data_IF_568140783564
#
_entry.id   IF_568140783564
#
_cell.length_a   1.000
_cell.length_b   1.000
_cell.length_c   1.000
_cell.angle_alpha   90.00
_cell.angle_beta   90.00
_cell.angle_gamma   90.00
#
_symmetry.space_group_name_H-M   'P 1'
#
loop_
_entity.id
_entity.type
_entity.pdbx_description
1 polymer ?
#
# COMPACT_ATOMS: atom_id res chain seq x y z
N UNK A 1 -52.18 -4.26 -22.68
CA UNK A 1 -51.51 -4.73 -22.61
C UNK A 1 -50.47 -4.37 -22.64
N UNK A 2 -49.38 -4.75 -21.57
CA UNK A 2 -47.96 -4.71 -21.08
C UNK A 2 -47.25 -5.77 -21.83
N UNK A 3 -46.39 -5.28 -23.08
CA UNK A 3 -45.77 -6.14 -23.97
C UNK A 3 -44.56 -6.67 -22.95
N UNK A 4 -44.51 -8.23 -22.29
CA UNK A 4 -43.80 -8.47 -21.81
C UNK A 4 -42.59 -9.39 -23.00
N UNK A 5 -41.58 -8.35 -23.41
CA UNK A 5 -40.60 -8.54 -23.96
C UNK A 5 -39.24 -8.92 -23.10
N UNK A 6 -38.71 -10.36 -23.32
CA UNK A 6 -38.10 -11.13 -21.80
C UNK A 6 -36.83 -10.02 -22.38
N UNK A 7 -36.71 -9.48 -21.60
CA UNK A 7 -35.07 -8.24 -21.80
C UNK A 7 -33.93 -9.13 -21.34
N UNK A 8 -32.90 -9.11 -22.03
CA UNK A 8 -32.25 -9.97 -21.44
C UNK A 8 -30.79 -8.93 -20.66
N UNK A 9 -30.49 -9.03 -19.40
CA UNK A 9 -29.49 -8.64 -19.10
C UNK A 9 -28.30 -9.29 -19.52
N UNK A 10 -27.40 -8.56 -19.62
CA UNK A 10 -26.14 -8.89 -20.06
C UNK A 10 -25.36 -9.42 -18.14
N UNK A 11 -24.00 -9.65 -18.40
CA UNK A 11 -23.17 -9.64 -17.38
C UNK A 11 -22.21 -7.91 -16.72
N UNK A 12 -22.46 -7.59 -15.96
CA UNK A 12 -22.15 -6.40 -15.01
C UNK A 12 -21.17 -6.67 -14.15
N UNK A 13 -19.92 -6.67 -14.00
CA UNK A 13 -19.20 -6.23 -12.80
C UNK A 13 -19.08 -4.65 -12.31
N UNK A 14 -18.94 -5.12 -11.52
CA UNK A 14 -18.85 -3.67 -10.41
C UNK A 14 -17.68 -3.75 -9.26
N UNK A 15 -17.02 -2.55 -9.09
CA UNK A 15 -15.90 -2.38 -8.50
C UNK A 15 -16.21 -0.95 -8.40
N UNK A 16 -15.48 -0.48 -7.08
CA UNK A 16 -15.56 1.21 -6.87
C UNK A 16 -14.24 1.33 -5.72
N UNK A 17 -14.06 2.48 -6.09
CA UNK A 17 -12.97 3.63 -4.95
C UNK A 17 -13.91 4.49 -3.93
N UNK A 18 -13.35 5.05 -3.08
CA UNK A 18 -13.15 6.34 -2.12
C UNK A 18 -14.36 6.76 -3.09
N UNK A 19 -13.57 7.38 -4.18
CA UNK A 19 -14.26 8.21 -4.96
C UNK A 19 -15.07 8.04 -6.37
N UNK A 20 -15.06 7.41 -6.66
CA UNK A 20 -15.92 6.92 -7.89
C UNK A 20 -16.35 4.91 -8.34
N UNK A 21 -17.54 4.76 -9.44
CA UNK A 21 -17.75 3.52 -8.94
C UNK A 21 -17.44 3.29 -10.51
N UNK A 22 -16.65 1.68 -10.86
CA UNK A 22 -16.54 1.09 -11.75
C UNK A 22 -17.79 0.34 -12.44
N UNK A 23 -18.51 0.19 -13.74
CA UNK A 23 -19.53 -0.92 -14.24
C UNK A 23 -18.39 -1.46 -15.24
N UNK A 24 -18.73 -2.84 -15.60
CA UNK A 24 -18.06 -3.10 -16.92
C UNK A 24 -19.53 -3.97 -17.33
N UNK A 25 -19.85 -3.60 -18.13
CA UNK A 25 -20.47 -4.27 -19.33
C UNK A 25 -20.09 -5.64 -20.05
N UNK A 26 -20.24 -6.67 -20.38
CA UNK A 26 -19.89 -8.14 -20.68
C UNK A 26 -20.54 -8.13 -22.30
N UNK A 27 -20.39 -7.13 -22.99
CA UNK A 27 -21.05 -7.23 -24.60
C UNK A 27 -19.54 -6.74 -25.21
N UNK A 28 -19.92 -7.97 -26.25
CA UNK A 28 -18.76 -7.64 -27.07
C UNK A 28 -19.94 -7.39 -28.66
N UNK A 29 -18.73 -6.31 -29.63
CA UNK A 29 -19.29 -5.91 -30.61
C UNK A 29 -20.52 -4.98 -30.81
N UNK A 30 -20.71 -4.28 -29.50
CA UNK A 30 -21.60 -3.20 -29.46
C UNK A 30 -22.17 -2.37 -30.14
N UNK A 31 -23.47 -1.91 -30.71
CA UNK A 31 -24.55 -1.40 -31.79
C UNK A 31 -25.51 -0.92 -31.35
N UNK A 32 -25.64 0.26 -31.35
CA UNK A 32 -26.92 1.40 -31.15
C UNK A 32 -26.87 1.65 -29.63
N UNK A 33 -26.16 2.38 -28.62
CA UNK A 33 -26.23 2.39 -27.55
C UNK A 33 -26.92 3.47 -27.27
N UNK A 34 -27.78 2.93 -25.96
CA UNK A 34 -29.04 3.84 -25.39
C UNK A 34 -28.32 3.83 -24.33
N UNK A 35 -27.62 5.20 -23.56
CA UNK A 35 -27.35 5.63 -22.28
C UNK A 35 -27.70 6.76 -21.64
N UNK A 36 -28.80 6.18 -20.53
CA UNK A 36 -29.12 7.49 -19.57
C UNK A 36 -28.62 7.18 -18.56
N UNK A 37 -28.14 8.29 -18.28
CA UNK A 37 -27.25 8.39 -16.50
C UNK A 37 -27.81 9.51 -15.67
N UNK A 38 -28.54 9.17 -14.87
CA UNK A 38 -29.54 10.27 -14.00
C UNK A 38 -28.72 10.56 -12.83
N UNK A 39 -29.12 11.05 -12.06
CA UNK A 39 -28.28 11.17 -10.38
C UNK A 39 -28.32 9.97 -9.69
N UNK A 40 -29.11 8.96 -9.42
CA UNK A 40 -29.96 7.58 -8.93
C UNK A 40 -29.74 6.20 -9.49
N UNK A 41 -29.87 6.80 -11.28
CA UNK A 41 -30.78 5.87 -12.02
C UNK A 41 -29.72 5.38 -13.02
N UNK A 42 -29.13 4.28 -13.76
CA UNK A 42 -27.98 4.33 -14.95
C UNK A 42 -29.23 3.23 -15.70
N UNK A 43 -29.84 3.61 -16.77
CA UNK A 43 -30.33 3.28 -17.74
C UNK A 43 -29.69 2.80 -18.84
N UNK A 44 -29.34 1.35 -19.67
CA UNK A 44 -28.20 1.19 -20.55
C UNK A 44 -29.02 0.14 -21.87
N UNK A 45 -28.90 0.36 -23.01
CA UNK A 45 -29.88 -0.63 -23.59
C UNK A 45 -28.74 -0.36 -25.07
N UNK A 46 -28.31 -1.29 -25.27
CA UNK A 46 -27.52 -1.79 -26.28
C UNK A 46 -27.93 -3.25 -26.77
N UNK A 47 -27.40 -3.20 -28.52
CA UNK A 47 -27.21 -4.89 -29.38
C UNK A 47 -25.92 -5.42 -29.56
N UNK A 48 -25.77 -6.54 -29.06
CA UNK A 48 -24.15 -6.94 -28.93
C UNK A 48 -24.16 -8.18 -28.56
N UNK A 49 -23.08 -8.63 -28.57
CA UNK A 49 -22.75 -10.50 -28.47
C UNK A 49 -22.76 -10.35 -26.82
N UNK A 50 -23.17 -10.99 -26.16
CA UNK A 50 -23.39 -11.04 -25.04
C UNK A 50 -23.37 -12.85 -24.60
N UNK A 51 -23.61 -13.06 -23.30
CA UNK A 51 -23.59 -14.66 -22.73
C UNK A 51 -24.97 -15.66 -23.74
N UNK A 52 -25.65 -14.86 -24.18
CA UNK A 52 -26.85 -15.62 -24.95
C UNK A 52 -26.32 -15.21 -26.49
N UNK A 53 -25.58 -15.02 -26.47
CA UNK A 53 -25.50 -14.59 -28.54
C UNK A 53 -26.01 -13.33 -28.45
N UNK A 54 -26.11 -13.20 -29.79
CA UNK A 54 -26.34 -11.83 -30.28
C UNK A 54 -27.75 -11.41 -29.79
N UNK A 55 -28.12 -9.95 -29.04
CA UNK A 55 -29.24 -10.12 -28.85
C UNK A 55 -29.53 -8.55 -28.34
N UNK A 56 -30.67 -7.54 -28.27
CA UNK A 56 -30.88 -6.85 -27.69
C UNK A 56 -30.37 -6.86 -26.17
N UNK A 57 -29.86 -6.00 -25.46
CA UNK A 57 -29.30 -6.40 -23.93
C UNK A 57 -30.07 -4.93 -23.23
N UNK A 58 -30.41 -5.11 -22.24
CA UNK A 58 -31.05 -3.64 -21.33
C UNK A 58 -30.94 -3.92 -19.92
N UNK A 59 -30.10 -3.09 -19.28
CA UNK A 59 -29.94 -2.88 -17.63
C UNK A 59 -30.26 -1.60 -17.48
N UNK A 60 -31.12 -1.44 -16.08
CA UNK A 60 -31.81 -0.60 -15.14
C UNK A 60 -31.23 -0.90 -14.13
N UNK A 61 -30.43 0.27 -13.11
CA UNK A 61 -29.72 0.15 -12.35
C UNK A 61 -30.16 1.49 -11.43
N UNK A 62 -30.82 0.93 -10.29
CA UNK A 62 -30.64 2.27 -9.40
C UNK A 62 -29.75 2.19 -8.29
N UNK A 63 -29.11 2.96 -8.38
CA UNK A 63 -27.73 3.56 -7.32
C UNK A 63 -28.00 3.88 -5.93
N UNK A 64 -27.42 3.12 -4.50
CA UNK A 64 -27.01 2.87 -4.01
C UNK A 64 -27.47 4.66 -3.37
N UNK A 65 -26.79 5.52 -3.79
CA UNK A 65 -26.27 7.01 -3.41
C UNK A 65 -25.93 8.06 -4.76
N UNK A 66 -26.13 9.25 -4.23
CA UNK A 66 -26.00 9.76 -5.53
C UNK A 66 -24.75 9.49 -6.31
N UNK A 67 -24.89 10.27 -7.66
CA UNK A 67 -23.60 10.06 -8.83
C UNK A 67 -23.46 11.20 -8.91
N UNK A 68 -22.69 11.51 -10.05
CA UNK A 68 -22.56 12.99 -10.36
C UNK A 68 -22.66 12.65 -11.83
N UNK A 69 -23.67 13.19 -12.62
CA UNK A 69 -23.50 12.34 -13.98
C UNK A 69 -22.63 14.25 -15.05
N UNK A 70 -22.05 14.67 -14.74
CA UNK A 70 -21.40 15.56 -15.46
C UNK A 70 -19.82 15.58 -15.47
N UNK A 71 -19.71 14.33 -14.07
CA UNK A 71 -18.27 13.97 -14.15
C UNK A 71 -18.12 12.67 -14.56
N UNK A 72 -18.99 11.85 -14.69
CA UNK A 72 -19.00 10.39 -14.88
C UNK A 72 -18.78 10.21 -16.79
N UNK A 73 -18.33 9.13 -16.58
CA UNK A 73 -18.16 9.06 -18.08
C UNK A 73 -18.26 7.73 -18.58
N UNK A 74 -18.46 7.29 -19.87
CA UNK A 74 -18.29 5.79 -20.24
C UNK A 74 -17.51 5.58 -21.39
N UNK A 75 -17.00 4.20 -21.59
CA UNK A 75 -16.38 4.09 -22.88
C UNK A 75 -16.90 2.79 -23.42
N UNK A 76 -16.35 2.93 -24.39
CA UNK A 76 -17.26 1.68 -25.56
C UNK A 76 -15.79 0.88 -26.37
N UNK A 77 -15.65 -0.33 -26.03
CA UNK A 77 -14.63 -1.03 -26.73
C UNK A 77 -15.57 -2.29 -27.39
N UNK A 78 -14.72 -2.93 -28.28
CA UNK A 78 -15.02 -4.13 -29.27
C UNK A 78 -15.33 -5.32 -28.22
N UNK A 79 -14.70 -4.84 -26.67
CA UNK A 79 -14.68 -6.23 -25.71
C UNK A 79 -15.77 -6.12 -24.66
N UNK A 80 -16.36 -4.84 -24.33
CA UNK A 80 -16.89 -4.36 -22.77
C UNK A 80 -17.43 -3.16 -23.51
N UNK A 81 -18.38 -2.49 -22.54
CA UNK A 81 -18.87 -1.37 -21.68
C UNK A 81 -18.47 -1.22 -20.35
N UNK A 82 -17.46 0.13 -20.61
CA UNK A 82 -17.01 0.57 -18.93
C UNK A 82 -18.01 1.78 -18.73
N UNK A 83 -18.49 1.96 -17.45
CA UNK A 83 -18.60 3.45 -16.97
C UNK A 83 -17.65 3.27 -16.25
N UNK A 84 -17.63 4.83 -15.45
CA UNK A 84 -16.92 5.07 -14.52
C UNK A 84 -18.06 6.36 -13.95
N UNK A 85 -18.50 6.01 -12.95
CA UNK A 85 -19.46 6.79 -12.13
C UNK A 85 -19.11 7.66 -10.94
N UNK A 86 -18.67 9.59 -10.86
CA UNK A 86 -17.93 9.81 -9.84
C UNK A 86 -19.01 9.89 -9.01
N UNK A 87 -18.97 9.34 -7.90
CA UNK A 87 -19.91 9.51 -6.14
C UNK A 87 -19.57 10.83 -6.17
N UNK A 88 -21.14 11.42 -5.42
CA UNK A 88 -21.28 12.86 -5.18
C UNK A 88 -20.63 13.28 -3.36
N UNK A 89 -20.60 12.08 -2.82
CA UNK A 89 -19.53 11.59 -1.38
C UNK A 89 -18.84 10.50 -1.30
N UNK A 90 -17.51 10.95 -0.99
CA UNK A 90 -16.49 9.86 -0.79
C UNK A 90 -16.39 9.56 0.16
N UNK A 91 -17.40 7.80 0.16
CA UNK A 91 -17.78 7.25 1.20
C UNK A 91 -18.11 5.85 0.31
N UNK A 92 -17.56 4.53 0.46
CA UNK A 92 -17.52 3.57 0.60
C UNK A 92 -19.36 2.75 0.85
N UNK A 93 -19.15 2.44 -0.55
CA UNK A 93 -20.91 2.05 -0.70
C UNK A 93 -20.71 0.66 -0.25
N UNK A 94 -21.97 0.03 1.10
CA UNK A 94 -21.82 -1.63 1.27
C UNK A 94 -22.43 -2.26 -0.08
N UNK A 95 -23.38 -1.59 -0.63
CA UNK A 95 -23.73 -1.64 -2.14
C UNK A 95 -24.06 -1.21 -3.12
N UNK A 96 -24.24 -1.88 -4.42
CA UNK A 96 -24.01 -0.97 -5.57
C UNK A 96 -25.70 -0.64 -5.67
N UNK A 97 -26.43 -1.74 -5.83
CA UNK A 97 -28.48 -1.21 -5.51
C UNK A 97 -28.80 -0.97 -4.28
N UNK A 98 -30.03 0.16 -4.51
CA UNK A 98 -30.27 0.78 -3.55
C UNK A 98 -31.32 -0.93 -3.01
N UNK A 99 -31.98 -1.45 -3.94
CA UNK A 99 -32.46 -2.84 -3.55
C UNK A 99 -31.53 -3.65 -2.85
N UNK A 100 -31.97 -4.81 -1.81
CA UNK A 100 -31.85 -5.88 -1.33
C UNK A 100 -31.50 -7.11 -2.06
N UNK A 101 -32.52 -6.99 -2.96
CA UNK A 101 -32.53 -8.31 -3.96
C UNK A 101 -30.92 -8.27 -4.72
N UNK A 102 -29.82 -9.18 -5.12
CA UNK A 102 -28.78 -9.43 -5.72
C UNK A 102 -29.53 -9.96 -6.90
N UNK A 103 -29.29 -8.95 -8.34
CA UNK A 103 -29.17 -9.89 -9.46
C UNK A 103 -28.53 -10.75 -9.62
N UNK A 104 -29.07 -11.70 -10.56
CA UNK A 104 -28.30 -12.87 -10.99
C UNK A 104 -27.28 -12.41 -12.50
N UNK A 105 -27.28 -11.29 -12.48
CA UNK A 105 -26.25 -10.79 -13.48
C UNK A 105 -25.09 -9.56 -13.57
N UNK A 106 -25.14 -9.14 -11.88
CA UNK A 106 -24.44 -8.36 -11.22
C UNK A 106 -23.50 -9.22 -10.56
N UNK A 107 -22.35 -9.08 -11.03
CA UNK A 107 -20.75 -9.68 -9.94
C UNK A 107 -19.84 -8.87 -9.56
N UNK A 108 -19.00 -9.29 -8.67
CA UNK A 108 -18.00 -8.40 -8.05
C UNK A 108 -17.26 -8.21 -9.27
N UNK A 109 -16.21 -7.22 -9.60
CA UNK A 109 -14.84 -7.01 -10.29
C UNK A 109 -14.32 -6.78 -8.66
N UNK A 110 -13.47 -8.59 -8.43
CA UNK A 110 -12.27 -8.13 -7.54
C UNK A 110 -11.09 -7.54 -7.91
N UNK A 111 -11.25 -7.41 -9.17
CA UNK A 111 -9.86 -7.27 -9.68
C UNK A 111 -9.32 -5.47 -9.41
N UNK A 112 -10.48 -4.54 -9.42
CA UNK A 112 -10.21 -3.29 -9.37
C UNK A 112 -10.58 -3.02 -7.50
N UNK A 113 -11.16 -3.77 -7.32
CA UNK A 113 -11.71 -3.84 -5.52
C UNK A 113 -10.16 -3.79 -4.74
N UNK A 114 -9.30 -4.67 -4.69
CA UNK A 114 -7.94 -4.77 -4.57
C UNK A 114 -6.77 -3.63 -4.58
N UNK A 115 -7.44 -2.07 -5.38
CA UNK A 115 -6.29 -1.03 -5.70
C UNK A 115 -6.49 -0.32 -3.79
N UNK A 116 -8.06 -0.52 -3.57
CA UNK A 116 -7.82 0.68 -2.58
C UNK A 116 -7.31 -0.43 -1.21
N UNK A 117 -7.39 -1.23 -0.77
CA UNK A 117 -6.74 -2.40 0.34
C UNK A 117 -5.61 -2.48 0.67
N UNK A 118 -4.95 -1.49 -0.05
CA UNK A 118 -3.15 -1.19 0.46
C UNK A 118 -2.67 -0.20 1.04
N UNK A 119 -3.98 0.83 1.18
CA UNK A 119 -3.43 1.92 2.27
C UNK A 119 -3.91 2.57 3.54
N UNK A 120 -4.85 1.67 4.06
CA UNK A 120 -5.17 2.19 5.32
C UNK A 120 -5.95 1.17 5.89
N UNK A 121 -5.08 0.40 6.85
CA UNK A 121 -5.62 -0.59 8.56
C UNK A 121 -5.04 -0.36 9.07
N UNK A 122 -4.51 0.47 9.85
CA UNK A 122 -4.08 0.78 11.20
C UNK A 122 -5.07 0.86 11.90
N UNK A 123 -5.21 -0.48 13.43
CA UNK A 123 -6.12 -0.87 14.48
C UNK A 123 -7.07 0.59 15.11
N UNK A 124 -8.43 0.89 15.13
CA UNK A 124 -9.01 0.27 16.43
C UNK A 124 -10.62 0.59 16.70
N UNK A 125 -11.16 -0.19 17.34
CA UNK A 125 -12.64 0.03 18.14
C UNK A 125 -13.72 -0.62 17.77
N UNK A 126 -13.94 -1.71 18.55
CA UNK A 126 -15.07 -2.70 18.63
C UNK A 126 -16.61 -2.05 18.79
N UNK A 127 -17.37 -3.12 18.70
CA UNK A 127 -19.12 -3.11 18.71
C UNK A 127 -20.02 -3.04 17.96
N UNK A 128 -20.08 -3.82 16.60
CA UNK A 128 -20.57 -3.94 15.54
C UNK A 128 -20.12 -5.52 15.00
N UNK A 129 -19.49 -6.51 16.06
CA UNK A 129 -18.80 -8.02 15.18
C UNK A 129 -19.91 -8.89 14.73
N UNK A 130 -21.30 -9.06 15.39
CA UNK A 130 -21.82 -10.36 15.75
C UNK A 130 -22.68 -10.60 14.19
N UNK A 131 -23.50 -9.51 13.53
CA UNK A 131 -23.74 -9.91 12.48
C UNK A 131 -22.82 -9.76 10.99
N UNK A 132 -21.75 -9.20 11.53
CA UNK A 132 -20.69 -9.29 10.04
C UNK A 132 -19.78 -10.37 10.11
N UNK A 133 -19.78 -11.28 11.16
CA UNK A 133 -19.00 -12.40 10.77
C UNK A 133 -19.87 -13.72 10.49
N UNK A 134 -21.64 -13.51 10.46
CA UNK A 134 -22.07 -14.85 9.82
C UNK A 134 -22.00 -14.92 8.21
N UNK A 135 -22.04 -13.47 7.60
CA UNK A 135 -22.14 -13.31 6.40
C UNK A 135 -20.25 -13.44 5.87
N UNK A 136 -19.73 -12.83 6.81
CA UNK A 136 -18.37 -12.96 6.23
C UNK A 136 -17.53 -14.24 5.89
N UNK A 137 -18.43 -15.74 7.07
CA UNK A 137 -17.62 -16.71 6.92
C UNK A 137 -18.19 -17.57 5.83
N UNK A 138 -19.37 -17.83 5.36
CA UNK A 138 -20.06 -17.84 4.13
C UNK A 138 -19.13 -17.30 2.58
N UNK A 139 -18.73 -15.89 2.72
CA UNK A 139 -18.35 -15.30 1.80
C UNK A 139 -16.65 -15.38 1.43
N UNK A 140 -16.32 -15.76 3.02
CA UNK A 140 -14.73 -16.27 2.80
C UNK A 140 -13.98 -17.65 2.68
N UNK A 141 -15.35 -18.69 3.20
CA UNK A 141 -14.94 -19.94 2.33
C UNK A 141 -15.66 -19.76 0.72
N UNK A 142 -16.28 -19.12 0.12
CA UNK A 142 -16.47 -18.71 -1.10
C UNK A 142 -15.38 -18.51 -2.13
N UNK A 143 -14.37 -17.21 -1.06
CA UNK A 143 -13.24 -16.51 -1.23
C UNK A 143 -11.79 -17.47 -1.38
N UNK A 144 -11.71 -18.18 -0.60
CA UNK A 144 -10.89 -19.26 -0.56
C UNK A 144 -10.72 -20.24 -1.58
N UNK A 145 -11.80 -20.97 -1.99
CA UNK A 145 -11.69 -21.74 -3.32
C UNK A 145 -11.54 -20.89 -4.75
N UNK A 146 -11.76 -19.64 -4.53
CA UNK A 146 -11.72 -18.79 -6.16
C UNK A 146 -9.99 -17.94 -6.07
N UNK A 147 -9.45 -18.37 -5.23
CA UNK A 147 -8.59 -17.58 -4.85
C UNK A 147 -7.26 -18.37 -5.58
N UNK A 148 -7.37 -19.72 -5.86
CA UNK A 148 -6.54 -20.98 -6.21
C UNK A 148 -5.82 -19.70 -7.87
N UNK A 149 -6.37 -19.06 -8.08
CA UNK A 149 -6.61 -18.87 -9.68
C UNK A 149 -5.65 -17.15 -9.78
N UNK A 150 -4.09 -17.07 -9.16
CA UNK A 150 -4.01 -15.43 -9.32
C UNK A 150 -2.43 -15.20 -9.61
N UNK A 151 -1.95 -15.97 -10.97
CA UNK A 151 -1.20 -15.67 -11.39
C UNK A 151 -0.45 -14.33 -12.13
N UNK A 152 -1.70 -13.51 -12.53
CA UNK A 152 -1.82 -12.30 -13.28
C UNK A 152 -1.30 -10.93 -12.75
N UNK A 153 -1.09 -10.99 -11.37
CA UNK A 153 -0.80 -9.59 -11.24
C UNK A 153 0.56 -9.89 -10.12
N UNK A 154 0.91 -10.93 -9.49
CA UNK A 154 1.66 -11.54 -8.62
C UNK A 154 3.22 -10.82 -9.21
N UNK A 155 3.80 -11.54 -10.31
CA UNK A 155 4.94 -11.12 -10.91
C UNK A 155 5.44 -10.22 -10.64
N UNK A 156 4.77 -9.00 -10.67
CA UNK A 156 4.81 -7.32 -10.40
C UNK A 156 4.99 -7.06 -9.24
N UNK A 157 4.49 -7.31 -8.71
CA UNK A 157 4.25 -6.99 -6.97
C UNK A 157 5.12 -7.84 -6.19
N UNK A 158 5.30 -8.95 -6.71
CA UNK A 158 6.73 -10.05 -6.42
C UNK A 158 8.00 -9.58 -6.69
N UNK A 159 8.13 -8.40 -7.86
CA UNK A 159 9.21 -8.08 -8.64
C UNK A 159 9.57 -6.88 -7.73
N UNK A 160 8.86 -5.98 -7.08
CA UNK A 160 9.04 -4.94 -6.86
C UNK A 160 9.28 -4.79 -5.14
N UNK A 161 8.58 -6.08 -4.55
CA UNK A 161 9.14 -6.67 -3.40
C UNK A 161 10.12 -7.32 -3.54
N UNK A 162 10.95 -7.95 -4.40
CA UNK A 162 12.18 -8.70 -4.32
C UNK A 162 13.54 -7.45 -4.38
N UNK A 163 12.82 -6.51 -4.87
CA UNK A 163 13.80 -5.08 -5.22
C UNK A 163 14.17 -4.38 -4.04
N UNK A 164 12.99 -4.24 -2.92
CA UNK A 164 12.85 -3.56 -1.87
C UNK A 164 13.78 -4.82 -0.81
N UNK A 165 13.40 -5.62 -0.89
CA UNK A 165 14.20 -6.63 -0.09
C UNK A 165 15.81 -6.78 -0.26
N UNK A 166 15.79 -6.80 -1.49
CA UNK A 166 17.79 -6.46 -2.39
C UNK A 166 18.16 -5.21 -1.97
N UNK A 167 17.71 -3.74 -2.00
CA UNK A 167 18.09 -2.69 -0.96
C UNK A 167 18.21 -2.58 0.21
N UNK A 168 17.17 -3.28 1.33
CA UNK A 168 17.06 -3.51 2.68
C UNK A 168 18.21 -4.18 2.94
N UNK A 169 18.51 -5.21 2.46
CA UNK A 169 19.38 -6.12 2.56
C UNK A 169 21.29 -5.41 1.99
N UNK A 170 20.79 -4.94 0.82
CA UNK A 170 22.32 -3.68 0.95
C UNK A 170 22.88 -2.74 1.75
N UNK A 171 21.61 -1.86 2.02
CA UNK A 171 21.51 -1.09 3.32
C UNK A 171 22.15 -1.38 4.45
N UNK A 172 21.50 -2.47 5.02
CA UNK A 172 22.17 -3.28 6.15
C UNK A 172 23.50 -3.77 5.85
N UNK A 173 24.14 -4.32 4.58
CA UNK A 173 25.13 -4.67 4.81
C UNK A 173 25.64 -3.66 4.86
N UNK A 174 25.70 -2.49 4.23
CA UNK A 174 26.69 -1.40 4.22
C UNK A 174 27.13 -0.90 5.52
N UNK A 175 25.58 -0.60 6.18
CA UNK A 175 25.67 -0.03 7.50
C UNK A 175 26.72 -1.20 8.46
N UNK A 176 26.70 -2.54 8.90
CA UNK A 176 27.45 -3.64 9.30
C UNK A 176 28.71 -3.53 8.86
N UNK A 177 29.27 -3.51 7.43
CA UNK A 177 30.44 -3.04 7.35
C UNK A 177 31.14 -1.88 7.39
N UNK A 178 30.19 -0.35 7.48
CA UNK A 178 30.43 0.88 7.85
C UNK A 178 31.16 0.32 9.48
N UNK A 179 30.23 -0.32 10.66
CA UNK A 179 30.59 -0.17 11.67
C UNK A 179 31.73 -1.10 12.11
N UNK A 180 31.87 -2.32 11.34
CA UNK A 180 32.91 -3.19 11.67
C UNK A 180 33.82 -2.56 11.26
N UNK A 181 34.37 -1.91 9.92
CA UNK A 181 35.58 -0.99 9.77
C UNK A 181 35.81 -0.20 10.94
N UNK A 182 34.71 0.94 11.58
CA UNK A 182 35.30 1.42 12.55
C UNK A 182 35.40 0.91 13.78
N UNK A 183 34.84 -0.24 13.91
CA UNK A 183 34.92 -1.19 15.83
C UNK A 183 36.68 -1.58 14.90
N UNK A 184 37.29 -2.33 13.98
CA UNK A 184 38.49 -3.19 13.63
C UNK A 184 39.80 -1.58 13.73
N UNK A 185 39.31 -0.25 13.31
CA UNK A 185 40.03 0.66 13.39
C UNK A 185 40.46 0.84 14.89
N UNK A 186 39.28 1.04 15.62
CA UNK A 186 39.15 1.77 17.52
C UNK A 186 40.57 0.14 18.42
N UNK A 187 39.70 -0.95 17.70
CA UNK A 187 41.06 -2.04 18.08
C UNK A 187 42.59 -2.30 17.87
N UNK A 188 42.76 -1.60 16.28
CA UNK A 188 43.78 -2.05 16.02
C UNK A 188 44.73 -0.35 17.03
N UNK A 189 44.33 0.35 16.85
CA UNK A 189 44.33 1.96 17.21
C UNK A 189 44.73 1.56 18.89
N UNK A 190 43.45 1.15 19.90
CA UNK A 190 43.81 0.55 21.06
C UNK A 190 44.95 0.03 21.03
N UNK A 191 45.28 -1.50 20.38
CA UNK A 191 46.41 -2.15 20.80
C UNK A 191 47.60 -1.55 20.08
N UNK A 192 47.82 -0.61 20.00
CA UNK A 192 48.67 0.14 19.10
C UNK A 192 49.32 1.34 19.85
N UNK A 193 48.72 2.05 20.19
CA UNK A 193 48.80 3.53 21.40
C UNK A 193 48.50 3.26 22.70
N UNK A 194 47.90 2.03 22.93
CA UNK A 194 47.31 1.86 24.71
C UNK A 194 46.16 3.30 24.94
N UNK A 195 46.70 3.50 26.11
CA UNK A 195 46.10 4.47 26.87
C UNK A 195 46.14 5.85 26.16
N UNK A 196 46.83 6.03 25.22
CA UNK A 196 46.85 7.62 24.55
C UNK A 196 45.80 7.78 23.37
N UNK A 197 45.12 6.22 23.12
CA UNK A 197 44.16 6.01 22.02
C UNK A 197 42.68 6.90 22.29
N UNK A 198 42.47 7.46 23.83
CA UNK A 198 41.75 7.90 24.00
C UNK A 198 41.59 9.33 23.41
N UNK A 199 42.39 10.43 23.90
CA UNK A 199 42.43 11.63 22.74
C UNK A 199 42.39 11.47 21.58
N UNK A 200 43.32 10.83 20.56
CA UNK A 200 43.46 10.58 19.10
C UNK A 200 41.96 9.96 18.43
N UNK A 201 41.61 9.32 19.08
CA UNK A 201 40.55 8.12 18.34
C UNK A 201 38.98 8.92 18.07
N UNK A 202 39.07 10.00 18.61
CA UNK A 202 37.69 10.78 18.26
C UNK A 202 38.18 11.68 16.76
N UNK A 203 38.96 12.62 16.96
CA UNK A 203 39.29 13.14 15.76
C UNK A 203 39.62 12.35 14.52
N UNK A 204 39.91 11.35 15.05
CA UNK A 204 40.09 10.05 13.81
C UNK A 204 39.44 9.78 13.22
N UNK A 205 38.18 9.25 13.93
CA UNK A 205 36.74 8.72 13.54
C UNK A 205 35.67 9.53 13.60
N UNK A 206 35.83 11.18 14.06
CA UNK A 206 34.54 11.71 13.90
C UNK A 206 33.60 11.80 12.41
N UNK A 207 34.51 11.83 11.26
CA UNK A 207 34.05 12.26 9.78
C UNK A 207 33.55 10.62 9.66
N UNK A 208 34.27 9.65 9.63
CA UNK A 208 33.50 8.02 9.15
C UNK A 208 32.00 8.04 9.77
N UNK A 209 32.26 8.05 11.48
CA UNK A 209 31.17 7.60 12.69
C UNK A 209 30.24 8.95 12.42
N UNK A 210 29.82 10.31 11.97
CA UNK A 210 28.76 11.17 11.21
C UNK A 210 28.02 10.97 10.43
N UNK A 211 29.31 10.28 9.13
CA UNK A 211 28.67 9.71 8.01
C UNK A 211 27.69 8.57 7.78
N UNK A 212 28.08 7.86 8.76
CA UNK A 212 27.14 6.18 8.70
C UNK A 212 25.95 6.98 9.87
N UNK A 213 26.04 7.54 11.00
CA UNK A 213 25.08 8.35 11.68
C UNK A 213 23.53 8.84 10.92
N UNK A 214 24.27 9.63 9.82
CA UNK A 214 23.51 10.09 9.07
C UNK A 214 22.86 9.63 7.87
N UNK A 215 23.45 8.41 7.52
CA UNK A 215 22.35 7.51 6.71
C UNK A 215 21.48 6.61 7.36
N UNK A 216 21.81 6.82 8.68
CA UNK A 216 20.64 5.96 9.44
C UNK A 216 19.10 6.74 9.83
N UNK A 217 19.45 7.90 9.12
CA UNK A 217 17.63 8.72 8.38
C UNK A 217 17.15 7.63 7.61
N UNK A 218 17.27 6.86 7.01
CA UNK A 218 17.35 6.14 6.01
C UNK A 218 16.31 5.35 6.56
N UNK A 219 16.50 4.58 7.50
CA UNK A 219 15.49 3.73 8.13
C UNK A 219 14.48 4.48 9.19
N UNK A 220 14.77 5.46 9.07
CA UNK A 220 13.05 6.46 9.56
C UNK A 220 12.39 6.49 8.48
N UNK A 221 13.06 6.66 7.30
CA UNK A 221 12.28 6.26 5.55
C UNK A 221 12.01 5.47 5.25
N UNK A 222 12.87 4.24 5.53
CA UNK A 222 11.93 2.95 4.74
C UNK A 222 10.72 2.72 5.55
N UNK A 223 10.63 2.45 6.82
CA UNK A 223 8.92 2.23 7.39
C UNK A 223 8.06 3.60 6.67
N UNK A 224 8.39 4.73 6.65
CA UNK A 224 7.53 5.78 5.99
C UNK A 224 7.05 5.69 4.68
N UNK A 225 8.38 5.04 3.49
CA UNK A 225 7.83 4.97 2.37
C UNK A 225 7.21 3.38 2.19
N UNK A 226 6.48 2.70 3.07
CA UNK A 226 6.71 1.27 2.76
C UNK A 226 7.42 0.32 2.91
N UNK A 227 8.76 0.57 2.22
CA UNK A 227 9.69 -0.05 2.45
C UNK A 227 10.06 -1.71 3.33
N UNK A 228 9.73 -1.11 4.57
CA UNK A 228 9.43 -2.34 5.48
C UNK A 228 8.11 -2.02 6.97
N UNK A 229 7.82 -2.82 7.32
CA UNK A 229 6.31 -3.45 7.73
C UNK A 229 6.39 -3.19 9.37
N UNK A 230 7.51 -1.58 10.21
CA UNK A 230 8.04 -1.34 11.30
C UNK A 230 7.28 0.29 11.18
N UNK A 231 7.47 0.49 12.61
CA UNK A 231 6.86 2.05 13.08
C UNK A 231 8.44 2.94 12.61
N UNK A 232 8.28 3.83 12.24
CA UNK A 232 9.09 4.83 12.21
C UNK A 232 9.29 5.01 13.36
N UNK A 233 8.76 5.23 14.80
CA UNK A 233 9.35 5.88 16.10
C UNK A 233 10.37 5.26 16.98
N UNK A 234 10.54 3.52 16.81
CA UNK A 234 11.91 3.22 17.55
C UNK A 234 13.07 3.47 16.87
N UNK A 235 13.38 3.54 15.36
CA UNK A 235 14.47 4.35 15.04
C UNK A 235 14.32 5.58 15.22
N UNK A 236 13.55 6.68 14.88
CA UNK A 236 13.75 7.78 15.30
C UNK A 236 14.02 8.29 16.61
N UNK A 237 13.53 7.48 17.82
CA UNK A 237 14.29 7.75 19.26
C UNK A 237 15.61 7.71 19.59
N UNK A 238 16.05 6.59 18.55
CA UNK A 238 17.09 5.62 19.16
C UNK A 238 18.51 7.26 18.18
N UNK A 239 17.84 7.16 16.58
CA UNK A 239 18.64 8.12 15.82
C UNK A 239 18.96 9.67 16.94
N UNK A 240 17.65 9.84 17.48
CA UNK A 240 17.91 11.32 17.50
C UNK A 240 18.70 11.00 19.41
N UNK A 241 18.79 10.16 19.97
CA UNK A 241 19.39 9.94 21.12
C UNK A 241 21.41 10.01 20.54
N UNK A 242 21.61 9.25 19.37
CA UNK A 242 22.58 8.91 18.86
C UNK A 242 23.03 10.20 18.04
N UNK A 243 22.47 11.16 17.86
CA UNK A 243 22.38 12.16 16.86
C UNK A 243 23.07 13.66 17.90
N UNK A 244 22.23 13.35 19.13
CA UNK A 244 22.74 14.25 20.51
C UNK A 244 23.57 14.46 20.84
N UNK A 245 24.32 13.03 21.44
CA UNK A 245 25.54 12.96 21.40
C UNK A 245 26.82 13.36 21.02
N UNK A 246 26.40 12.87 19.61
CA UNK A 246 27.89 12.78 18.82
C UNK A 246 28.29 14.34 17.79
N UNK A 247 27.14 14.74 18.06
CA UNK A 247 27.12 16.52 17.04
C UNK A 247 26.74 17.00 18.37
N UNK A 248 26.09 17.28 19.42
CA UNK A 248 26.01 18.13 20.36
C UNK A 248 26.62 18.18 21.41
N UNK A 249 27.07 17.05 22.02
CA UNK A 249 27.48 16.52 23.41
C UNK A 249 28.78 16.53 22.50
N UNK A 250 29.58 15.51 21.95
CA UNK A 250 30.94 15.73 21.81
C UNK A 250 31.54 16.62 21.27
N UNK A 251 30.76 16.93 19.81
CA UNK A 251 31.33 18.08 18.95
C UNK A 251 31.71 19.46 19.17
N UNK A 252 30.70 20.02 20.10
CA UNK A 252 30.56 21.35 20.72
C UNK A 252 31.83 21.24 21.90
N UNK A 253 32.04 20.49 22.47
CA UNK A 253 33.17 20.58 23.22
C UNK A 253 34.24 19.63 23.69
N UNK A 254 35.25 20.53 22.88
CA UNK A 254 37.09 19.64 22.78
C UNK A 254 37.20 19.04 24.00
N UNK A 255 36.51 19.83 25.32
CA UNK A 255 37.78 19.15 25.92
C UNK A 255 37.28 17.72 26.19
N UNK A 256 35.73 17.43 26.08
CA UNK A 256 34.95 15.78 25.85
C UNK A 256 35.85 15.13 25.02
N UNK A 257 36.06 15.54 23.63
CA UNK A 257 36.79 14.71 22.97
C UNK A 257 38.14 13.86 23.24
N UNK A 258 38.68 14.59 24.09
CA UNK A 258 39.82 13.97 24.76
C UNK A 258 39.37 13.02 26.19
N UNK A 259 38.11 13.08 26.18
CA UNK A 259 37.96 12.46 27.96
C UNK A 259 37.72 11.19 27.48
N UNK A 260 37.72 9.93 28.68
CA UNK A 260 37.83 8.66 28.93
C UNK A 260 35.89 7.96 28.48
N UNK A 261 35.58 9.05 28.95
CA UNK A 261 34.12 8.85 28.46
C UNK A 261 33.40 8.65 27.60
N UNK A 262 34.02 9.60 26.19
CA UNK A 262 34.06 9.55 24.93
C UNK A 262 34.62 8.21 24.09
N UNK A 263 35.59 7.43 24.75
CA UNK A 263 36.25 6.65 23.88
C UNK A 263 34.91 5.43 24.66
N UNK A 264 34.39 5.46 25.63
CA UNK A 264 33.57 4.21 25.90
C UNK A 264 32.39 5.03 25.35
N UNK A 265 31.81 5.77 25.34
CA UNK A 265 30.82 5.86 24.24
C UNK A 265 30.55 5.82 22.80
N UNK A 266 32.18 5.89 22.49
CA UNK A 266 32.06 5.82 21.20
C UNK A 266 32.29 3.91 20.69
N UNK A 267 32.85 3.28 21.29
CA UNK A 267 32.94 2.13 21.76
C UNK A 267 31.63 1.33 21.91
N UNK A 268 30.85 1.51 22.97
CA UNK A 268 29.60 1.06 22.98
C UNK A 268 28.31 1.25 21.65
N UNK A 269 28.80 2.42 21.02
CA UNK A 269 27.53 3.14 19.94
C UNK A 269 28.33 1.98 19.06
N UNK A 270 29.57 1.96 18.96
CA UNK A 270 30.16 0.95 17.54
C UNK A 270 29.33 -0.58 17.43
N UNK A 271 29.25 -0.86 19.15
CA UNK A 271 29.21 -2.14 19.75
C UNK A 271 28.22 -2.46 19.45
N UNK A 272 27.28 -1.57 19.70
CA UNK A 272 25.48 -1.56 19.80
C UNK A 272 24.67 -1.83 18.41
N UNK A 273 25.51 -1.23 17.68
CA UNK A 273 25.61 -0.90 15.98
C UNK A 273 25.73 -2.50 15.33
N UNK A 274 27.00 -3.00 15.47
CA UNK A 274 27.32 -4.59 15.05
C UNK A 274 26.47 -5.53 15.16
N UNK A 275 25.50 -5.47 16.67
CA UNK A 275 25.01 -6.68 17.29
C UNK A 275 22.86 -6.32 16.76
N UNK A 276 22.61 -5.57 15.63
CA UNK A 276 21.43 -4.90 15.64
C UNK A 276 20.61 -5.75 15.01
#
# INVERSE_FOLDING_TARGET
MKKISSSLSPFVYWGQTSDSITLIVDLKNVKSPKINLEDKSLDFQAVGLGAKGLNEYEISIVLHSEVVPEKSFYKITDRNVEFVLRKKMMILWPKLLESNSKPQWLKVDFDRIKQDELETTSNDESDLEDELNQFSSEFSSSRSRLYKDRNFGRGRKKRVQDFTTSYLFLYNLFQFVGFIYIFVIILIHYLKEGPETIKTIYPSLKNPIKFLNLMQILEILHPLFGYSSGSPMLPLFQLIGRTFYLFILIDCNAELQSHWATFYLLLIYTCSELFR
#
